data_IF_135978848170
#
_entry.id   IF_135978848170
#
_cell.length_a   1.000
_cell.length_b   1.000
_cell.length_c   1.000
_cell.angle_alpha   90.00
_cell.angle_beta   90.00
_cell.angle_gamma   90.00
#
_symmetry.space_group_name_H-M   'P 1'
#
loop_
_entity.id
_entity.type
_entity.pdbx_description
1 polymer ?
#
# COMPACT_ATOMS: atom_id res chain seq x y z
N UNK A 1 0.61 4.88 8.91
CA UNK A 1 1.82 3.36 8.50
C UNK A 1 2.98 2.95 8.59
N UNK A 2 3.16 2.14 9.32
CA UNK A 2 5.59 2.27 9.58
C UNK A 2 5.18 0.63 8.75
N UNK A 3 6.42 0.71 8.47
CA UNK A 3 7.14 -0.45 7.65
C UNK A 3 8.39 -0.69 8.52
N UNK A 4 8.73 -1.89 9.06
CA UNK A 4 10.66 -2.16 9.54
C UNK A 4 10.63 -3.57 8.88
N UNK A 5 11.79 -2.83 8.00
CA UNK A 5 12.54 -4.02 7.08
C UNK A 5 14.14 -4.02 8.20
N UNK A 6 14.32 -5.52 8.15
CA UNK A 6 15.72 -6.07 8.86
C UNK A 6 16.14 -6.47 7.13
N UNK A 7 17.46 -5.73 6.91
CA UNK A 7 18.27 -5.75 5.81
C UNK A 7 19.50 -6.93 6.11
N UNK A 8 19.55 -8.10 5.96
CA UNK A 8 20.70 -9.40 5.85
C UNK A 8 21.65 -9.19 4.33
N UNK A 9 23.05 -8.70 4.91
CA UNK A 9 23.60 -8.85 4.02
C UNK A 9 25.30 -9.48 4.59
N UNK A 10 26.40 -9.75 3.23
CA UNK A 10 27.66 -9.98 3.97
C UNK A 10 28.02 -9.20 5.34
N UNK A 11 27.79 -7.69 5.29
CA UNK A 11 28.69 -7.17 6.15
C UNK A 11 27.64 -6.90 7.68
N UNK A 12 26.54 -7.80 7.74
CA UNK A 12 25.81 -8.20 8.45
C UNK A 12 24.38 -7.47 8.68
N UNK A 13 23.78 -7.21 9.69
CA UNK A 13 22.31 -6.74 9.71
C UNK A 13 21.96 -5.19 9.85
N UNK A 14 21.08 -4.75 9.52
CA UNK A 14 20.49 -3.53 9.69
C UNK A 14 19.12 -3.76 9.94
N UNK A 15 18.59 -2.64 10.69
CA UNK A 15 16.76 -2.49 10.77
C UNK A 15 16.82 -0.87 10.51
N UNK A 16 15.82 -1.09 9.45
CA UNK A 16 15.34 0.13 8.89
C UNK A 16 14.04 0.50 9.13
N UNK A 17 13.85 1.41 9.52
CA UNK A 17 11.78 1.96 9.74
C UNK A 17 11.46 3.03 8.70
N UNK A 18 10.67 2.95 8.05
CA UNK A 18 10.02 3.77 7.31
C UNK A 18 8.53 3.74 7.75
N UNK A 19 8.33 5.46 7.77
CA UNK A 19 6.95 5.48 8.41
C UNK A 19 6.10 6.48 7.14
N UNK A 20 4.56 6.51 6.56
CA UNK A 20 4.01 7.03 6.08
C UNK A 20 2.65 7.17 6.77
N UNK A 21 2.40 8.84 6.36
CA UNK A 21 1.03 9.36 6.71
C UNK A 21 0.06 9.12 5.58
N UNK A 22 -0.82 9.29 6.08
CA UNK A 22 -2.01 9.15 4.56
C UNK A 22 -2.99 10.58 5.67
N UNK A 23 -3.69 11.23 4.25
CA UNK A 23 -5.23 11.94 4.38
C UNK A 23 -5.53 11.86 3.02
N UNK A 24 -7.02 11.88 2.86
CA UNK A 24 -8.15 12.51 2.46
C UNK A 24 -8.08 13.83 1.77
N UNK A 25 -8.01 14.02 0.78
CA UNK A 25 -8.23 15.41 0.10
C UNK A 25 -8.92 15.84 -1.22
N UNK A 26 -9.71 16.33 -1.12
CA UNK A 26 -10.55 16.70 -2.55
C UNK A 26 -10.76 14.86 -3.29
N UNK A 27 -11.40 13.74 -2.28
CA UNK A 27 -11.39 12.55 -3.11
C UNK A 27 -10.27 11.57 -3.64
N UNK A 28 -8.81 12.00 -3.39
CA UNK A 28 -7.73 11.62 -3.25
C UNK A 28 -6.89 11.21 -2.16
N UNK A 29 -6.57 9.66 -2.10
CA UNK A 29 -5.56 9.80 -1.03
C UNK A 29 -4.26 10.05 -0.69
N UNK A 30 -4.14 11.14 -0.32
CA UNK A 30 -2.57 11.65 -0.15
C UNK A 30 -1.77 10.70 0.49
N UNK A 31 -0.23 10.55 -0.06
CA UNK A 31 0.60 10.20 1.06
C UNK A 31 2.26 11.05 1.75
N UNK A 32 2.54 10.67 2.55
CA UNK A 32 3.66 11.64 3.05
C UNK A 32 4.50 10.47 3.60
N UNK A 33 6.05 10.53 3.05
CA UNK A 33 7.17 9.88 4.00
C UNK A 33 7.58 10.07 5.13
N UNK A 34 7.46 10.10 6.36
CA UNK A 34 7.97 10.24 7.43
C UNK A 34 7.56 11.87 7.75
N UNK A 35 8.10 12.67 8.59
CA UNK A 35 8.08 13.99 8.94
C UNK A 35 8.95 15.25 7.99
N UNK A 36 9.61 15.04 7.11
CA UNK A 36 10.46 15.42 6.20
C UNK A 36 10.16 15.22 4.67
N UNK A 37 8.96 14.29 4.22
CA UNK A 37 8.70 13.97 3.19
C UNK A 37 7.62 14.80 2.56
N UNK A 38 7.45 14.89 1.31
CA UNK A 38 5.95 15.68 0.37
C UNK A 38 5.16 15.22 0.55
N UNK A 39 3.79 15.47 0.55
CA UNK A 39 2.23 15.02 0.48
C UNK A 39 2.69 14.37 -1.23
N UNK A 40 2.01 13.39 -1.69
CA UNK A 40 1.66 12.78 -3.18
C UNK A 40 0.62 12.38 -3.37
N UNK A 41 0.52 11.97 -4.24
CA UNK A 41 -1.36 11.23 -4.81
C UNK A 41 -0.80 9.79 -4.78
N UNK A 42 -1.17 9.18 -3.82
CA UNK A 42 -0.66 7.50 -3.37
C UNK A 42 -1.78 6.60 -3.82
N UNK A 43 -3.16 7.22 -3.98
CA UNK A 43 -4.70 6.77 -5.22
C UNK A 43 -5.32 8.38 -5.49
N UNK A 44 -4.79 8.52 -6.86
CA UNK A 44 -5.77 9.26 -7.65
C UNK A 44 -5.56 9.51 -8.72
N UNK A 45 -4.71 8.75 -9.98
CA UNK A 45 -4.73 8.77 -11.27
C UNK A 45 -5.56 8.25 -11.97
N UNK A 46 -6.90 8.45 -12.35
CA UNK A 46 -8.09 7.63 -13.04
C UNK A 46 -6.54 7.32 -14.66
N UNK A 47 -6.50 5.40 -15.04
CA UNK A 47 -5.67 5.46 -15.89
C UNK A 47 -4.74 4.35 -15.54
N UNK A 48 -4.24 4.23 -14.11
CA UNK A 48 -3.09 3.12 -13.69
C UNK A 48 -3.51 2.32 -13.52
N UNK A 49 -3.43 0.69 -14.12
CA UNK A 49 -3.41 -0.40 -12.96
C UNK A 49 -2.61 -0.21 -11.78
N UNK A 50 -3.54 -0.18 -10.82
CA UNK A 50 -3.02 -0.29 -9.49
C UNK A 50 -2.19 -1.75 -9.00
N UNK A 51 -1.21 -2.12 -8.48
CA UNK A 51 -0.90 -3.46 -8.23
C UNK A 51 -1.56 -4.34 -7.73
N UNK A 52 -2.76 -4.04 -7.26
CA UNK A 52 -3.95 -5.65 -7.44
C UNK A 52 -4.43 -5.94 -8.24
N UNK A 53 -4.79 -4.67 -9.34
CA UNK A 53 -5.30 -5.56 -10.65
C UNK A 53 -4.39 -6.34 -11.55
N UNK A 54 -3.12 -6.85 -10.90
CA UNK A 54 -2.14 -7.90 -11.50
C UNK A 54 -2.43 -9.31 -11.17
N UNK A 55 -3.65 -9.24 -9.94
CA UNK A 55 -3.84 -10.39 -9.34
C UNK A 55 -4.83 -11.34 -10.40
N UNK A 56 -4.58 -12.42 -11.01
CA UNK A 56 -5.49 -13.11 -12.52
C UNK A 56 -5.53 -14.86 -11.49
N UNK A 57 -7.16 -14.73 -12.46
CA UNK A 57 -7.14 -16.23 -12.23
C UNK A 57 -6.25 -17.35 -12.45
N UNK A 58 -6.00 -18.41 -11.68
CA UNK A 58 -4.86 -19.01 -11.46
C UNK A 58 -3.60 -18.98 -10.96
N UNK A 59 -3.93 -17.65 -10.31
CA UNK A 59 -2.70 -17.02 -9.64
C UNK A 59 -2.75 -17.87 -7.88
N UNK A 60 -1.51 -18.10 -7.34
CA UNK A 60 -1.53 -19.25 -6.05
C UNK A 60 -2.54 -18.40 -5.06
N UNK A 61 -2.46 -17.19 -5.25
CA UNK A 61 -2.84 -16.33 -3.58
C UNK A 61 -4.39 -15.42 -4.24
N UNK A 62 -4.72 -15.62 -5.58
CA UNK A 62 -6.20 -15.19 -5.85
C UNK A 62 -7.36 -14.90 -4.74
N UNK A 63 -7.58 -16.49 -4.49
CA UNK A 63 -8.73 -17.16 -3.51
C UNK A 63 -8.49 -15.70 -1.98
N UNK A 64 -6.99 -16.06 -1.56
CA UNK A 64 -7.01 -15.07 -0.58
C UNK A 64 -7.21 -13.40 -0.78
N UNK A 65 -6.73 -13.43 -2.04
CA UNK A 65 -6.94 -12.17 -2.22
C UNK A 65 -8.56 -11.60 -2.66
N UNK A 66 -9.26 -12.47 -2.76
CA UNK A 66 -11.09 -12.11 -3.34
C UNK A 66 -11.25 -12.02 -1.93
N UNK A 67 -10.95 -13.11 -0.97
CA UNK A 67 -11.67 -12.84 0.05
C UNK A 67 -11.31 -11.27 1.00
N UNK A 68 -10.08 -11.05 0.84
CA UNK A 68 -9.62 -10.05 1.70
C UNK A 68 -10.54 -8.71 1.07
N UNK A 69 -10.80 -8.51 -0.52
CA UNK A 69 -11.22 -7.66 -1.36
C UNK A 69 -12.27 -7.46 -0.66
N UNK A 70 -13.30 -8.44 -0.64
CA UNK A 70 -14.40 -8.71 -0.06
C UNK A 70 -14.75 -7.72 1.35
N UNK A 71 -14.35 -8.59 2.63
CA UNK A 71 -14.44 -7.94 3.37
C UNK A 71 -14.11 -6.66 3.71
N UNK A 72 -12.86 -5.82 2.92
CA UNK A 72 -12.40 -4.54 3.40
C UNK A 72 -12.96 -3.31 1.84
N UNK A 73 -13.67 -3.64 0.88
CA UNK A 73 -13.77 -3.19 -0.01
C UNK A 73 -15.25 -2.42 -0.33
N UNK A 74 -16.52 -3.65 0.58
CA UNK A 74 -18.06 -3.51 0.76
C UNK A 74 -18.01 -2.71 2.25
N UNK A 75 -17.07 -2.79 3.19
CA UNK A 75 -17.33 -1.68 4.59
C UNK A 75 -17.12 0.03 4.23
N UNK A 76 -16.72 0.52 3.17
CA UNK A 76 -16.02 1.59 2.75
C UNK A 76 -17.22 2.38 1.98
N UNK A 77 -18.61 1.58 1.62
CA UNK A 77 -19.89 1.89 0.60
C UNK A 77 -21.05 2.05 1.73
N UNK A 78 -20.82 1.61 2.88
CA UNK A 78 -22.34 1.68 3.75
C UNK A 78 -21.82 2.88 4.96
#
# INVERSE_FOLDING_TARGET
MCFQALWNGQSGKSVERTCFYHKMDQGKILQKKGDTGTWYVFKGSPGRKFEFDKVLPGDRMKSKFDEVRAKYLYGILM
#
